data_IF_383645527711
#
_entry.id   IF_383645527711
#
_cell.length_a   1.000
_cell.length_b   1.000
_cell.length_c   1.000
_cell.angle_alpha   90.00
_cell.angle_beta   90.00
_cell.angle_gamma   90.00
#
_symmetry.space_group_name_H-M   'P 1'
#
loop_
_entity.id
_entity.type
_entity.pdbx_description
1 polymer ?
#
# COMPACT_ATOMS: atom_id res chain seq x y z
N UNK A 1 23.24 4.49 10.85
CA UNK A 1 23.02 2.91 11.74
C UNK A 1 23.82 2.82 12.36
N UNK A 2 23.83 2.60 13.67
CA UNK A 2 24.56 2.05 15.17
C UNK A 2 24.02 0.81 15.05
N UNK A 3 25.09 -0.44 15.06
CA UNK A 3 25.12 -1.29 14.89
C UNK A 3 24.44 -1.86 16.04
N UNK A 4 24.08 -1.71 17.22
CA UNK A 4 22.66 -1.93 17.85
C UNK A 4 21.52 -2.50 17.44
N UNK A 5 21.41 -1.64 16.60
CA UNK A 5 20.25 -1.37 15.46
C UNK A 5 20.24 -2.40 14.85
N UNK A 6 21.60 -2.67 13.94
CA UNK A 6 21.25 -3.90 13.16
C UNK A 6 21.53 -5.39 13.72
N UNK A 7 21.52 -5.05 15.45
CA UNK A 7 21.46 -6.40 15.87
C UNK A 7 20.14 -6.76 16.51
N UNK A 8 19.46 -5.55 16.85
CA UNK A 8 17.83 -6.00 17.25
C UNK A 8 17.40 -6.06 16.06
N UNK A 9 17.34 -5.72 14.71
CA UNK A 9 16.43 -5.88 13.91
C UNK A 9 17.19 -7.46 13.06
N UNK A 10 18.64 -7.83 12.96
CA UNK A 10 18.75 -9.10 13.47
C UNK A 10 18.11 -9.91 14.30
N UNK A 11 18.25 -9.82 15.07
CA UNK A 11 17.26 -10.75 16.03
C UNK A 11 15.68 -10.85 16.21
N UNK A 12 15.01 -9.63 15.68
CA UNK A 12 13.79 -9.69 15.17
C UNK A 12 13.10 -10.52 14.06
N UNK A 13 13.95 -10.32 13.15
CA UNK A 13 14.00 -11.82 11.61
C UNK A 13 14.58 -12.73 12.17
N UNK A 14 15.66 -13.15 12.77
CA UNK A 14 15.51 -14.73 13.36
C UNK A 14 14.21 -15.22 14.46
N UNK A 15 13.56 -13.99 15.30
CA UNK A 15 11.99 -14.74 16.30
C UNK A 15 11.41 -14.64 14.75
N UNK A 16 11.27 -14.33 13.42
CA UNK A 16 10.29 -14.90 12.72
C UNK A 16 10.77 -15.89 11.78
N UNK A 17 10.92 -16.76 12.28
CA UNK A 17 11.27 -18.55 11.66
C UNK A 17 10.43 -18.84 10.93
N UNK A 18 10.96 -19.27 9.84
CA UNK A 18 10.14 -19.91 8.66
C UNK A 18 10.19 -18.87 7.39
N UNK A 19 10.14 -19.66 6.13
CA UNK A 19 10.15 -18.85 5.33
C UNK A 19 8.76 -18.34 4.57
N UNK A 20 9.05 -16.97 3.65
CA UNK A 20 7.96 -16.11 3.64
C UNK A 20 7.44 -16.55 1.88
N UNK A 21 6.61 -16.32 1.68
CA UNK A 21 5.96 -15.92 0.38
C UNK A 21 5.44 -14.84 0.30
N UNK A 22 5.46 -14.35 -1.29
CA UNK A 22 4.69 -12.97 -1.73
C UNK A 22 4.23 -13.31 -2.82
N UNK A 23 2.68 -13.15 -2.36
CA UNK A 23 1.63 -13.32 -3.38
C UNK A 23 1.62 -11.53 -3.95
N UNK A 24 2.23 -11.59 -5.06
CA UNK A 24 2.51 -10.45 -5.97
C UNK A 24 1.40 -9.99 -7.01
N UNK A 25 1.16 -8.78 -6.44
CA UNK A 25 -0.12 -8.40 -7.40
C UNK A 25 0.65 -7.00 -8.31
N UNK A 26 0.01 -6.44 -8.71
CA UNK A 26 0.81 -5.15 -9.11
C UNK A 26 1.62 -3.71 -8.40
N UNK A 27 2.09 -3.14 -9.04
CA UNK A 27 3.12 -2.28 -8.89
C UNK A 27 4.18 -2.47 -8.18
N UNK A 28 4.58 -1.47 -7.30
CA UNK A 28 6.34 -1.66 -6.70
C UNK A 28 6.65 -2.25 -5.37
N UNK A 29 5.13 -2.36 -4.71
CA UNK A 29 5.37 -3.19 -3.08
C UNK A 29 6.04 -4.66 -3.29
N UNK A 30 5.46 -5.32 -4.29
CA UNK A 30 5.89 -6.75 -4.72
C UNK A 30 7.72 -6.67 -4.72
N UNK A 31 8.02 -6.05 -5.13
CA UNK A 31 9.20 -5.44 -5.62
C UNK A 31 10.24 -5.37 -4.66
N UNK A 32 9.89 -4.42 -4.01
CA UNK A 32 10.23 -3.46 -2.78
C UNK A 32 10.07 -4.94 -1.53
N UNK A 33 9.35 -5.51 -1.50
CA UNK A 33 8.94 -6.15 -0.29
C UNK A 33 10.28 -7.55 -0.56
N UNK A 34 10.12 -7.96 -1.79
CA UNK A 34 11.32 -9.41 -2.14
C UNK A 34 12.82 -8.84 -2.16
N UNK A 35 12.98 -7.39 -2.67
CA UNK A 35 14.38 -7.08 -2.63
C UNK A 35 14.71 -6.80 -1.56
N UNK A 36 13.95 -6.05 -0.44
CA UNK A 36 14.22 -6.14 0.76
C UNK A 36 14.51 -7.22 1.80
N UNK A 37 14.06 -8.07 1.35
CA UNK A 37 13.79 -10.05 2.06
C UNK A 37 14.82 -10.61 1.88
N UNK A 38 15.53 -10.66 0.84
CA UNK A 38 16.86 -11.01 0.07
C UNK A 38 17.95 -10.02 0.77
N UNK A 39 18.11 -8.64 0.75
CA UNK A 39 18.74 -7.99 1.42
C UNK A 39 19.16 -8.66 2.62
N UNK A 40 17.92 -9.40 3.30
CA UNK A 40 17.93 -9.53 5.00
C UNK A 40 18.12 -10.74 4.77
N UNK A 41 18.88 -11.04 4.00
CA UNK A 41 19.45 -12.71 3.63
C UNK A 41 18.67 -14.02 3.67
N UNK A 42 17.06 -13.15 3.35
CA UNK A 42 15.84 -14.48 3.15
C UNK A 42 16.22 -14.89 1.58
N UNK A 43 15.22 -15.92 1.68
CA UNK A 43 15.20 -16.36 0.30
C UNK A 43 13.60 -16.86 0.09
N UNK A 44 13.13 -15.21 -0.20
CA UNK A 44 11.20 -15.71 -0.35
C UNK A 44 11.22 -16.52 -1.23
N UNK A 45 9.49 -17.21 -1.84
CA UNK A 45 9.27 -17.68 -2.45
C UNK A 45 8.02 -16.70 -3.00
N UNK A 46 8.30 -16.19 -4.41
CA UNK A 46 7.26 -15.08 -5.04
C UNK A 46 6.67 -16.23 -5.83
N UNK A 47 4.95 -15.89 -5.75
CA UNK A 47 3.67 -15.99 -6.25
C UNK A 47 3.53 -14.86 -7.24
N UNK A 48 3.87 -14.63 -8.00
CA UNK A 48 3.60 -13.82 -8.92
C UNK A 48 1.92 -14.12 -9.58
N UNK A 49 0.98 -13.20 -9.41
CA UNK A 49 -0.44 -12.99 -9.99
C UNK A 49 -0.44 -13.04 -11.46
N UNK A 50 -0.81 -14.26 -12.63
CA UNK A 50 -0.50 -13.83 -13.41
C UNK A 50 -1.84 -12.50 -14.33
N UNK A 51 -0.62 -11.64 -15.16
CA UNK A 51 -1.54 -10.79 -15.82
C UNK A 51 -1.62 -9.58 -14.25
N UNK A 52 -1.00 -9.41 -13.47
CA UNK A 52 -0.57 -8.51 -12.34
C UNK A 52 0.50 -8.24 -11.91
N UNK A 53 1.09 -9.07 -12.13
CA UNK A 53 2.83 -9.05 -11.38
C UNK A 53 3.99 -8.11 -12.32
N UNK A 54 4.46 -7.58 -11.98
CA UNK A 54 5.41 -7.38 -12.79
C UNK A 54 6.81 -8.42 -13.35
N UNK A 55 6.86 -8.28 -14.79
CA UNK A 55 7.86 -9.35 -14.87
C UNK A 55 9.25 -9.72 -14.24
N UNK A 56 9.73 -8.69 -13.57
CA UNK A 56 11.46 -8.28 -12.90
C UNK A 56 11.13 -9.14 -11.42
N UNK A 57 10.18 -9.77 -11.41
CA UNK A 57 9.30 -10.45 -10.18
C UNK A 57 10.20 -11.93 -9.92
N UNK A 58 10.18 -12.45 -11.99
CA UNK A 58 10.74 -13.71 -12.19
C UNK A 58 11.74 -14.37 -11.89
N UNK A 59 12.86 -13.19 -11.94
CA UNK A 59 14.34 -13.27 -11.05
C UNK A 59 14.50 -13.66 -9.78
N UNK A 60 13.78 -14.21 -9.16
CA UNK A 60 13.39 -14.83 -8.04
C UNK A 60 12.86 -16.26 -7.93
N UNK A 61 13.23 -17.25 -7.11
CA UNK A 61 12.46 -18.62 -6.99
C UNK A 61 10.99 -18.04 -7.05
N UNK A 62 9.89 -18.60 -7.89
CA UNK A 62 8.67 -18.47 -8.15
C UNK A 62 7.66 -19.47 -8.45
N UNK A 63 6.44 -19.32 -8.68
CA UNK A 63 5.42 -19.68 -9.30
C UNK A 63 4.13 -19.45 -9.56
N UNK A 64 4.23 -19.03 -10.88
CA UNK A 64 3.09 -17.86 -11.54
C UNK A 64 1.31 -18.91 -11.11
N UNK A 65 0.85 -17.82 -10.94
CA UNK A 65 -0.52 -18.54 -10.62
C UNK A 65 -1.80 -17.52 -10.83
N UNK A 66 -2.80 -18.35 -11.36
CA UNK A 66 -4.01 -17.46 -11.43
C UNK A 66 -5.01 -17.46 -10.55
N UNK A 67 -5.46 -16.23 -9.86
CA UNK A 67 -6.40 -16.31 -9.02
C UNK A 67 -7.18 -17.02 -8.65
N UNK A 68 -8.03 -17.37 -9.73
CA UNK A 68 -8.81 -18.84 -9.73
C UNK A 68 -8.04 -20.33 -9.40
N UNK A 69 -6.78 -20.32 -9.06
CA UNK A 69 -5.67 -21.45 -8.97
C UNK A 69 -5.35 -21.96 -7.43
N UNK A 70 -6.51 -21.36 -6.78
CA UNK A 70 -5.98 -21.70 -5.09
C UNK A 70 -5.60 -22.82 -4.57
N UNK A 71 -6.22 -24.12 -5.22
CA UNK A 71 -5.17 -25.44 -4.70
C UNK A 71 -3.54 -25.57 -5.45
N UNK A 72 -3.52 -24.76 -6.14
CA UNK A 72 -2.06 -24.88 -7.08
C UNK A 72 -0.65 -24.08 -5.71
N UNK A 73 -1.87 -22.71 -5.91
CA UNK A 73 -1.03 -21.91 -4.75
C UNK A 73 -1.17 -22.55 -3.42
N UNK A 74 -1.64 -23.38 -2.96
CA UNK A 74 -1.25 -24.21 -1.57
C UNK A 74 -0.36 -25.17 -2.09
N UNK A 75 -0.36 -25.77 -2.87
CA UNK A 75 0.38 -27.16 -2.81
C UNK A 75 1.64 -26.26 -3.36
N UNK A 76 2.14 -25.31 -4.10
CA UNK A 76 3.14 -24.86 -4.19
C UNK A 76 3.87 -24.17 -3.12
N UNK A 77 3.20 -23.66 -2.29
CA UNK A 77 3.70 -22.82 -1.23
C UNK A 77 4.49 -23.94 0.13
N UNK A 78 3.41 -24.96 -0.02
CA UNK A 78 3.91 -26.40 0.47
C UNK A 78 4.90 -27.22 0.49
N UNK A 79 4.73 -26.84 -0.69
CA UNK A 79 6.55 -27.64 -1.46
C UNK A 79 7.59 -27.12 -1.29
N UNK A 80 7.50 -25.57 -1.57
CA UNK A 80 8.66 -24.65 -1.09
C UNK A 80 9.20 -24.43 0.35
N UNK A 81 8.26 -25.55 1.26
CA UNK A 81 8.73 -25.02 2.93
C UNK A 81 8.56 -23.66 3.29
N UNK A 82 6.97 -22.77 2.64
CA UNK A 82 6.46 -21.81 2.55
C UNK A 82 5.73 -21.79 4.23
N UNK A 83 6.16 -20.86 5.27
CA UNK A 83 5.44 -20.90 6.57
C UNK A 83 4.46 -19.49 6.93
N UNK A 84 4.87 -18.24 6.26
CA UNK A 84 4.23 -17.28 6.55
C UNK A 84 4.49 -16.76 4.48
N UNK A 85 3.36 -15.70 5.00
CA UNK A 85 2.68 -15.26 3.50
C UNK A 85 2.28 -13.92 3.55
N UNK A 86 2.71 -13.04 2.80
CA UNK A 86 2.71 -11.50 2.72
C UNK A 86 1.62 -11.60 1.65
N UNK A 87 0.86 -10.62 1.46
CA UNK A 87 -0.58 -9.81 0.49
C UNK A 87 0.84 -9.10 0.25
N UNK A 88 1.17 -8.97 -1.48
CA UNK A 88 1.95 -7.17 -1.85
C UNK A 88 1.56 -6.67 -2.90
N UNK A 89 0.95 -5.91 -3.18
CA UNK A 89 0.69 -5.43 -4.61
C UNK A 89 -1.21 -5.25 -4.68
N UNK A 90 -2.00 -4.51 -5.66
CA UNK A 90 -2.93 -4.32 -6.25
C UNK A 90 -3.43 -5.68 -6.97
N UNK A 91 -4.44 -5.84 -7.38
CA UNK A 91 -5.37 -6.58 -8.31
C UNK A 91 -6.85 -6.00 -9.01
N UNK A 92 -6.37 -5.68 -10.13
CA UNK A 92 -7.16 -5.15 -10.72
C UNK A 92 -7.98 -5.89 -11.58
N UNK A 93 -7.55 -7.36 -11.61
CA UNK A 93 -9.09 -8.49 -12.67
C UNK A 93 -9.74 -8.75 -11.03
N UNK A 94 -10.89 -9.07 -11.26
CA UNK A 94 -11.83 -9.42 -10.19
C UNK A 94 -12.32 -11.12 -11.45
N UNK A 95 -11.86 -11.75 -10.21
CA UNK A 95 -12.17 -13.69 -11.54
C UNK A 95 -13.79 -13.54 -11.42
N UNK A 96 -14.01 -14.10 -12.41
CA UNK A 96 -15.18 -14.68 -12.37
C UNK A 96 -15.36 -15.98 -12.43
N UNK A 97 -16.67 -15.95 -11.72
CA UNK A 97 -16.81 -17.17 -10.70
C UNK A 97 -16.47 -18.86 -12.30
N UNK A 98 -17.12 -18.65 -13.33
CA UNK A 98 -16.83 -19.36 -14.42
C UNK A 98 -15.55 -19.82 -14.48
N UNK A 99 -14.37 -19.18 -14.20
CA UNK A 99 -13.17 -19.24 -14.17
C UNK A 99 -12.42 -20.44 -13.25
N UNK A 100 -13.41 -20.49 -12.04
CA UNK A 100 -13.15 -21.42 -10.92
C UNK A 100 -12.92 -22.70 -11.53
N UNK A 101 -11.25 -23.56 -11.07
CA UNK A 101 -11.57 -24.70 -11.40
C UNK A 101 -11.49 -25.67 -9.47
N UNK A 102 -13.04 -26.18 -10.58
CA UNK A 102 -13.38 -27.23 -9.01
C UNK A 102 -12.75 -28.05 -8.59
N UNK A 103 -11.51 -27.99 -7.55
CA UNK A 103 -11.24 -29.38 -6.82
C UNK A 103 -11.71 -28.74 -5.86
N UNK A 104 -10.73 -29.45 -4.63
CA UNK A 104 -11.97 -29.67 -3.06
C UNK A 104 -11.06 -27.99 -2.41
N UNK A 105 -9.87 -27.74 -2.42
CA UNK A 105 -9.67 -26.71 -1.45
C UNK A 105 -10.02 -25.66 -2.11
N UNK A 106 -10.39 -25.16 -3.22
CA UNK A 106 -11.52 -24.12 -4.16
C UNK A 106 -12.96 -24.43 -3.38
N UNK A 107 -13.59 -25.74 -3.52
CA UNK A 107 -14.59 -26.16 -3.14
C UNK A 107 -15.28 -25.22 -1.64
N UNK A 108 -13.82 -25.37 -0.62
CA UNK A 108 -14.14 -24.93 0.71
C UNK A 108 -13.92 -23.29 0.39
N UNK A 109 -13.26 -23.10 -0.43
CA UNK A 109 -13.28 -21.48 -0.71
C UNK A 109 -14.34 -20.80 -0.73
N UNK A 110 -14.83 -21.47 -1.84
CA UNK A 110 -16.36 -20.90 -2.53
C UNK A 110 -17.02 -20.31 -1.68
N UNK A 111 -17.88 -20.79 -0.39
CA UNK A 111 -18.61 -19.79 0.08
C UNK A 111 -17.79 -18.86 1.00
N UNK A 112 -16.70 -18.76 1.49
CA UNK A 112 -16.19 -17.48 2.01
C UNK A 112 -16.11 -16.52 0.99
N UNK A 113 -15.58 -16.69 -0.45
CA UNK A 113 -15.84 -16.10 -1.55
C UNK A 113 -16.66 -15.44 -1.70
N UNK A 114 -17.95 -16.23 -1.93
CA UNK A 114 -19.56 -15.67 -2.12
C UNK A 114 -19.67 -14.72 -1.39
N UNK A 115 -19.90 -15.26 0.05
CA UNK A 115 -19.95 -13.79 0.73
C UNK A 115 -19.46 -12.71 0.93
N UNK A 116 -17.87 -12.56 0.28
CA UNK A 116 -16.91 -11.16 0.20
C UNK A 116 -17.51 -10.03 -0.81
N UNK A 117 -17.75 -10.96 -1.87
CA UNK A 117 -18.12 -10.68 -3.38
C UNK A 117 -19.04 -9.37 -3.44
N UNK A 118 -19.95 -9.63 -2.17
CA UNK A 118 -21.49 -7.97 -2.04
C UNK A 118 -20.78 -7.58 -1.15
N UNK A 119 -19.57 -7.77 -0.25
CA UNK A 119 -19.34 -6.85 0.97
C UNK A 119 -17.72 -5.85 0.88
N UNK A 120 -17.71 -5.36 -0.34
CA UNK A 120 -16.65 -4.52 -0.85
C UNK A 120 -15.05 -5.70 -0.56
N UNK A 121 -14.36 -5.10 -1.33
CA UNK A 121 -12.86 -5.30 -1.59
C UNK A 121 -11.95 -5.95 -0.68
N UNK A 122 -11.99 -5.05 0.97
CA UNK A 122 -11.54 -5.15 1.91
C UNK A 122 -11.86 -6.54 2.47
N UNK A 123 -13.47 -6.71 2.71
CA UNK A 123 -14.22 -7.86 2.70
C UNK A 123 -13.89 -9.35 2.20
N UNK A 124 -13.38 -9.00 0.47
CA UNK A 124 -12.88 -10.19 -0.06
C UNK A 124 -11.27 -10.84 0.52
N UNK A 125 -10.40 -9.39 0.75
CA UNK A 125 -9.22 -9.71 1.11
C UNK A 125 -9.22 -10.39 2.47
N UNK A 126 -9.97 -10.05 3.58
CA UNK A 126 -10.07 -10.81 5.23
C UNK A 126 -10.94 -12.18 4.88
N UNK A 127 -11.09 -12.59 4.00
CA UNK A 127 -11.78 -13.53 3.56
C UNK A 127 -10.42 -14.49 2.94
N UNK A 128 -9.72 -14.03 1.85
CA UNK A 128 -8.80 -14.41 1.63
C UNK A 128 -7.91 -14.75 2.18
N UNK A 129 -7.22 -13.90 3.47
CA UNK A 129 -6.36 -14.22 4.30
C UNK A 129 -6.87 -15.48 5.50
N UNK A 130 -7.81 -15.46 5.98
CA UNK A 130 -8.52 -16.72 6.57
C UNK A 130 -8.56 -17.53 5.99
N UNK A 131 -8.90 -18.06 4.52
CA UNK A 131 -9.00 -19.38 4.01
C UNK A 131 -7.18 -19.73 3.71
N UNK A 132 -6.09 -18.60 3.39
CA UNK A 132 -5.11 -19.27 3.72
C UNK A 132 -4.55 -19.75 4.93
N UNK A 133 -4.78 -19.13 6.51
CA UNK A 133 -4.65 -19.39 7.30
C UNK A 133 -5.41 -20.66 7.99
N UNK A 134 -6.46 -20.59 6.94
CA UNK A 134 -7.34 -22.19 7.40
C UNK A 134 -6.57 -23.59 6.64
N UNK A 135 -5.58 -23.09 5.85
CA UNK A 135 -4.32 -24.40 5.25
C UNK A 135 -3.32 -24.64 6.02
N UNK A 136 -3.39 -23.50 7.08
CA UNK A 136 -2.13 -23.51 7.96
C UNK A 136 -0.51 -22.55 7.62
N UNK A 137 -1.20 -21.54 7.01
CA UNK A 137 -0.19 -20.45 6.37
C UNK A 137 -0.35 -19.05 7.60
N UNK A 138 0.91 -18.76 7.92
CA UNK A 138 0.37 -17.05 8.88
C UNK A 138 0.83 -16.30 7.73
N UNK A 139 -0.48 -15.71 7.69
CA UNK A 139 -0.35 -14.34 7.05
C UNK A 139 0.01 -13.34 7.69
N UNK A 140 0.97 -12.48 7.37
CA UNK A 140 1.82 -11.37 8.14
C UNK A 140 2.03 -10.04 7.26
N UNK A 141 1.94 -9.16 8.28
CA UNK A 141 1.98 -7.56 6.92
C UNK A 141 3.63 -7.38 6.00
N UNK A 142 3.06 -6.90 5.09
CA UNK A 142 4.51 -5.97 4.75
C UNK A 142 5.40 -5.86 5.30
N UNK A 143 4.72 -4.35 6.71
CA UNK A 143 5.23 -3.85 7.54
C UNK A 143 5.77 -4.83 8.05
N UNK A 144 5.44 -5.90 8.88
CA UNK A 144 6.18 -6.89 9.93
C UNK A 144 7.45 -7.71 9.64
N UNK A 145 7.56 -7.63 8.31
CA UNK A 145 8.35 -8.51 7.44
C UNK A 145 9.50 -7.41 6.65
N UNK A 146 9.11 -6.52 6.72
CA UNK A 146 10.09 -5.18 5.76
C UNK A 146 9.79 -3.64 6.81
N UNK A 147 10.12 -3.54 8.12
CA UNK A 147 9.72 -2.63 8.76
C UNK A 147 10.33 -1.44 8.28
N UNK A 148 11.26 -1.51 7.91
CA UNK A 148 12.14 -0.25 7.10
C UNK A 148 11.32 0.59 5.62
N UNK A 149 10.15 -0.46 5.46
CA UNK A 149 9.31 0.30 4.48
C UNK A 149 8.26 1.16 5.25
N UNK A 150 7.89 1.33 6.15
CA UNK A 150 7.07 1.95 6.84
C UNK A 150 8.03 3.45 6.82
N UNK A 151 6.50 4.35 6.70
CA UNK A 151 6.68 5.98 7.35
C UNK A 151 6.97 6.13 8.68
N UNK A 152 8.29 7.08 8.76
CA UNK A 152 8.91 7.35 10.37
C UNK A 152 7.59 7.50 10.79
N UNK A 153 7.72 7.20 12.34
CA UNK A 153 6.45 7.78 13.24
C UNK A 153 7.94 7.79 14.54
N UNK A 154 7.70 9.31 15.07
CA UNK A 154 6.28 9.89 15.48
C UNK A 154 5.89 10.67 14.18
N UNK A 155 5.14 11.44 14.00
CA UNK A 155 5.05 12.49 12.46
C UNK A 155 6.22 13.99 12.96
N UNK A 156 6.82 13.79 11.46
CA UNK A 156 7.51 14.70 11.13
C UNK A 156 7.72 14.82 9.80
N UNK A 157 8.38 15.91 9.05
CA UNK A 157 9.38 16.67 8.19
C UNK A 157 9.80 15.56 7.40
N UNK A 158 9.35 14.85 6.42
CA UNK A 158 11.04 14.19 5.61
C UNK A 158 11.87 15.12 4.67
N UNK A 159 11.13 16.47 4.30
CA UNK A 159 12.00 16.93 3.15
C UNK A 159 12.31 18.31 3.93
N UNK A 160 13.21 19.27 2.97
CA UNK A 160 13.61 20.01 3.17
C UNK A 160 12.70 21.52 3.11
N UNK A 161 11.66 21.28 2.47
CA UNK A 161 10.82 22.09 2.18
C UNK A 161 9.51 21.87 3.59
N UNK A 162 8.99 22.62 3.43
CA UNK A 162 7.85 22.63 4.63
C UNK A 162 6.53 23.45 4.45
N UNK A 163 5.26 23.11 4.66
CA UNK A 163 4.07 23.62 4.07
C UNK A 163 3.91 25.25 4.81
N UNK A 164 3.61 25.81 4.05
CA UNK A 164 3.20 27.30 4.67
C UNK A 164 1.72 27.63 5.49
N UNK A 165 1.19 28.18 5.90
CA UNK A 165 0.08 28.09 6.70
C UNK A 165 -1.55 27.55 5.75
N UNK A 166 -0.56 28.37 4.37
CA UNK A 166 -2.22 27.88 3.83
C UNK A 166 -2.27 26.41 3.05
N UNK A 167 -0.93 25.87 3.23
CA UNK A 167 -0.66 25.04 2.76
C UNK A 167 -1.08 23.67 4.12
N UNK A 168 -0.86 23.74 5.33
CA UNK A 168 -1.13 23.63 6.18
C UNK A 168 -2.43 23.36 6.55
N UNK A 169 -3.25 24.55 6.48
CA UNK A 169 -5.15 24.30 6.26
C UNK A 169 -5.28 23.74 4.92
N UNK A 170 -4.66 23.09 3.76
CA UNK A 170 -5.44 22.19 3.01
C UNK A 170 -4.93 20.64 3.12
N UNK A 171 -3.57 20.86 4.57
CA UNK A 171 -3.45 19.25 4.58
C UNK A 171 -4.36 18.72 5.68
N UNK A 172 -4.76 19.94 6.56
CA UNK A 172 -5.83 19.35 7.77
C UNK A 172 -7.16 18.97 6.55
N UNK A 173 -7.48 19.80 5.56
CA UNK A 173 -8.80 19.17 4.64
C UNK A 173 -8.69 18.01 4.28
N UNK A 174 -7.65 17.92 3.94
CA UNK A 174 -7.21 16.78 2.62
C UNK A 174 -7.38 15.33 3.83
N UNK A 175 -6.97 15.76 5.13
CA UNK A 175 -6.79 14.81 6.03
C UNK A 175 -8.24 13.95 6.60
N UNK A 176 -8.93 15.42 6.41
CA UNK A 176 -10.51 15.15 7.14
C UNK A 176 -10.87 14.08 5.94
N UNK A 177 -10.92 14.51 5.00
CA UNK A 177 -11.29 13.92 3.50
C UNK A 177 -11.36 12.53 3.53
N UNK A 178 -9.56 12.26 3.52
CA UNK A 178 -9.19 10.84 3.30
C UNK A 178 -9.99 10.12 4.52
N UNK A 179 -9.73 10.58 6.02
CA UNK A 179 -10.33 9.92 6.99
C UNK A 179 -11.81 9.49 6.95
N UNK A 180 -12.65 10.31 6.42
CA UNK A 180 -13.79 10.17 6.11
C UNK A 180 -14.45 9.19 5.02
N UNK A 181 -13.53 9.08 3.65
CA UNK A 181 -13.36 8.41 2.73
C UNK A 181 -13.03 6.57 3.33
N UNK A 182 -11.89 6.88 3.99
CA UNK A 182 -11.88 5.33 4.84
C UNK A 182 -12.52 4.59 5.42
N UNK A 183 -13.47 5.61 6.15
CA UNK A 183 -14.45 5.05 7.30
C UNK A 183 -15.53 4.27 6.28
N UNK A 184 -15.83 4.88 4.74
CA UNK A 184 -16.82 4.37 4.14
C UNK A 184 -16.22 3.35 3.60
N UNK A 185 -14.86 2.94 3.09
CA UNK A 185 -14.23 1.97 2.54
C UNK A 185 -14.21 2.29 1.22
N UNK A 186 -14.37 3.66 0.89
CA UNK A 186 -14.38 4.07 -0.66
C UNK A 186 -12.94 4.07 -1.00
N UNK A 187 -11.94 4.59 -0.29
CA UNK A 187 -10.34 4.90 -0.86
C UNK A 187 -9.39 5.60 0.65
N UNK A 188 -8.78 6.18 0.25
CA UNK A 188 -7.38 6.36 1.30
C UNK A 188 -6.76 7.66 1.13
N UNK A 189 -7.47 7.81 -0.03
CA UNK A 189 -6.76 9.47 -0.73
C UNK A 189 -7.33 10.55 -0.85
N UNK A 190 -7.33 12.06 -0.52
CA UNK A 190 -7.75 13.26 -1.15
C UNK A 190 -6.95 14.20 -1.66
N UNK A 191 -7.12 15.14 -2.20
CA UNK A 191 -6.25 16.36 -2.58
C UNK A 191 -7.30 17.66 -1.92
N UNK A 192 -6.49 18.20 -1.37
CA UNK A 192 -6.77 20.03 -1.24
C UNK A 192 -6.05 21.11 -1.75
N UNK A 193 -6.97 21.90 -2.79
CA UNK A 193 -6.35 23.19 -3.31
C UNK A 193 -7.39 24.33 -2.94
N UNK A 194 -6.42 25.35 -2.17
CA UNK A 194 -7.09 26.52 -2.22
C UNK A 194 -8.30 26.83 -1.00
N UNK A 195 -8.00 25.96 -0.21
CA UNK A 195 -8.47 25.94 1.20
C UNK A 195 -10.42 25.20 0.46
N UNK A 196 -10.07 23.88 -0.11
CA UNK A 196 -11.24 23.01 -0.35
C UNK A 196 -10.44 21.36 -0.93
N UNK A 197 -11.14 20.22 -0.60
CA UNK A 197 -11.14 19.47 -1.36
C UNK A 197 -11.57 19.30 -2.47
N UNK A 198 -10.55 19.10 -3.47
CA UNK A 198 -11.03 18.99 -4.65
C UNK A 198 -10.97 17.65 -5.36
N UNK A 199 -10.17 16.49 -4.96
CA UNK A 199 -10.41 15.22 -5.64
C UNK A 199 -10.37 14.48 -4.51
N UNK A 200 -11.24 13.09 -4.84
CA UNK A 200 -11.22 12.18 -3.95
C UNK A 200 -10.64 10.71 -4.60
N UNK A 201 -9.91 10.08 -3.55
CA UNK A 201 -9.46 8.82 -4.21
C UNK A 201 -10.52 7.50 -3.92
N UNK A 202 -11.07 7.22 -5.35
CA UNK A 202 -11.53 5.48 -5.66
C UNK A 202 -11.27 4.58 -6.29
N UNK A 203 -12.45 3.82 -6.66
CA UNK A 203 -11.60 2.95 -6.81
C UNK A 203 -10.80 3.03 -8.55
N UNK A 204 -10.58 4.07 -8.98
CA UNK A 204 -9.75 4.61 -10.17
C UNK A 204 -7.99 5.15 -9.82
N UNK A 205 -7.95 4.82 -7.98
CA UNK A 205 -6.75 4.92 -7.65
C UNK A 205 -5.60 6.42 -7.26
N UNK A 206 -5.06 6.05 -6.75
CA UNK A 206 -4.28 7.71 -6.52
C UNK A 206 -3.60 8.36 -7.92
N UNK A 207 -3.38 7.46 -8.38
CA UNK A 207 -2.80 8.20 -9.69
C UNK A 207 -3.62 8.84 -10.63
N UNK A 208 -4.76 7.86 -10.94
CA UNK A 208 -5.75 9.07 -11.85
C UNK A 208 -6.63 10.23 -11.13
N UNK A 209 -6.54 10.08 -9.27
CA UNK A 209 -7.32 11.23 -8.47
C UNK A 209 -6.23 12.41 -8.66
N UNK A 210 -5.16 11.93 -9.25
CA UNK A 210 -3.84 13.31 -9.17
C UNK A 210 -4.11 13.92 -10.74
N UNK A 211 -4.57 13.10 -12.08
CA UNK A 211 -4.35 13.52 -13.13
C UNK A 211 -5.76 14.41 -12.79
N UNK A 212 -7.10 14.34 -12.60
CA UNK A 212 -8.14 14.79 -12.22
C UNK A 212 -7.78 16.40 -12.03
N UNK A 213 -6.57 16.48 -10.84
CA UNK A 213 -5.81 17.58 -10.11
C UNK A 213 -5.63 18.45 -11.69
N UNK A 214 -4.82 17.42 -12.32
CA UNK A 214 -4.22 18.86 -13.75
C UNK A 214 -5.58 18.94 -14.31
N UNK A 215 -6.67 18.26 -14.66
CA UNK A 215 -7.73 18.28 -15.75
C UNK A 215 -8.26 19.70 -14.95
N UNK A 216 -8.58 19.77 -13.85
CA UNK A 216 -9.50 20.73 -12.99
C UNK A 216 -8.48 22.44 -13.05
N UNK A 217 -7.13 22.08 -12.82
CA UNK A 217 -6.42 23.29 -13.60
C UNK A 217 -6.35 23.57 -14.96
N UNK A 218 -6.51 23.36 -15.98
CA UNK A 218 -6.55 23.43 -17.19
C UNK A 218 -7.44 23.74 -17.49
N UNK A 219 -8.83 23.45 -16.78
CA UNK A 219 -10.39 23.90 -16.96
C UNK A 219 -10.54 25.26 -15.95
N UNK A 220 -9.53 25.78 -15.40
CA UNK A 220 -9.30 26.91 -14.69
C UNK A 220 -10.05 27.08 -13.56
N UNK A 221 -10.75 25.89 -13.15
CA UNK A 221 -11.31 25.57 -12.12
C UNK A 221 -10.98 25.53 -10.45
N UNK A 222 -9.67 25.23 -10.42
CA UNK A 222 -8.91 25.16 -9.42
C UNK A 222 -7.47 25.85 -9.97
N UNK A 223 -6.86 26.88 -8.68
CA UNK A 223 -5.60 27.32 -8.68
C UNK A 223 -4.81 26.88 -9.18
N UNK A 224 -3.66 27.64 -10.09
CA UNK A 224 -2.91 26.92 -11.33
C UNK A 224 -1.58 26.18 -10.66
N UNK A 225 -1.29 26.69 -9.03
CA UNK A 225 -0.17 25.61 -8.29
C UNK A 225 -0.92 25.75 -6.86
N UNK A 226 -0.13 24.77 -5.46
CA UNK A 226 -0.28 24.64 -4.50
C UNK A 226 -1.57 23.09 -4.05
N UNK A 227 -1.60 23.14 -3.01
CA UNK A 227 -2.44 22.13 -2.71
C UNK A 227 -2.03 20.70 -1.89
N UNK A 228 -2.15 20.13 -1.10
CA UNK A 228 -1.51 18.85 -0.46
C UNK A 228 -2.47 17.65 -1.14
N UNK A 229 -1.40 16.40 -1.77
CA UNK A 229 -2.16 14.92 -1.34
C UNK A 229 -2.06 14.37 0.30
N UNK A 230 -3.24 13.91 0.67
CA UNK A 230 -2.84 13.29 1.84
C UNK A 230 -3.34 11.97 1.70
N UNK A 231 -2.17 11.01 2.03
CA UNK A 231 -3.15 9.24 1.96
C UNK A 231 -2.62 8.59 3.36
N UNK A 232 -4.02 8.12 4.42
CA UNK A 232 -4.50 7.63 5.43
C UNK A 232 -5.06 6.51 5.66
N UNK A 233 -4.35 5.11 6.02
CA UNK A 233 -4.67 3.87 6.24
C UNK A 233 -6.27 3.94 6.75
N UNK A 234 -6.98 3.58 5.75
CA UNK A 234 -8.44 3.11 6.33
C UNK A 234 -8.65 2.82 8.17
N UNK A 235 -9.85 3.29 9.03
CA UNK A 235 -9.64 3.16 10.15
C UNK A 235 -9.75 1.29 10.40
N UNK A 236 -10.63 0.37 9.65
CA UNK A 236 -10.64 -0.66 9.38
C UNK A 236 -10.01 -1.76 8.96
N UNK A 237 -9.31 -1.21 7.84
CA UNK A 237 -8.31 -1.93 7.60
C UNK A 237 -8.00 -2.95 8.02
N UNK A 238 -7.44 -4.47 7.67
CA UNK A 238 -6.63 -5.24 7.81
C UNK A 238 -5.07 -4.85 7.50
N UNK A 239 -4.48 -4.47 8.38
CA UNK A 239 -3.05 -4.02 7.69
C UNK A 239 -1.83 -4.72 7.38
N UNK A 240 -2.79 -6.06 7.17
CA UNK A 240 -1.74 -6.95 7.12
C UNK A 240 -2.11 -7.22 5.38
N UNK A 241 -2.62 -6.81 4.75
CA UNK A 241 -3.10 -6.71 3.15
C UNK A 241 -2.93 -5.67 2.75
N UNK A 242 -3.49 -4.21 3.05
CA UNK A 242 -3.40 -3.36 2.53
C UNK A 242 -2.56 -1.88 3.05
N UNK A 243 -1.66 -1.58 3.03
CA UNK A 243 -1.59 0.21 3.54
C UNK A 243 -1.59 0.88 2.63
N UNK A 244 -1.56 2.20 2.54
CA UNK A 244 -1.20 3.60 1.69
C UNK A 244 0.29 3.36 1.28
N UNK A 245 0.61 3.65 0.21
CA UNK A 245 1.97 3.21 -0.55
C UNK A 245 1.91 4.78 -1.30
N UNK A 246 3.41 5.27 -1.25
CA UNK A 246 3.97 6.51 -2.15
C UNK A 246 4.95 6.27 -2.42
N UNK A 247 5.98 6.47 -3.28
CA UNK A 247 7.09 6.52 -4.47
C UNK A 247 7.51 7.44 -4.93
N UNK A 248 8.74 7.37 -5.60
CA UNK A 248 8.80 8.26 -6.82
C UNK A 248 7.61 8.66 -8.12
N UNK A 249 7.01 7.52 -8.07
CA UNK A 249 6.28 7.77 -9.07
C UNK A 249 4.78 9.16 -8.80
N UNK A 250 4.58 8.46 -7.54
CA UNK A 250 3.72 9.85 -6.31
C UNK A 250 3.99 11.01 -6.14
N UNK A 251 5.43 11.52 -6.34
CA UNK A 251 6.03 12.31 -5.92
C UNK A 251 5.81 13.32 -7.55
N UNK A 252 6.39 12.42 -8.69
CA UNK A 252 6.74 13.28 -10.01
C UNK A 252 4.85 13.13 -10.70
N UNK A 253 4.50 12.60 -10.16
CA UNK A 253 2.42 12.73 -10.44
C UNK A 253 2.00 14.21 -9.90
N UNK A 254 2.58 13.91 -8.53
CA UNK A 254 2.14 15.27 -7.76
C UNK A 254 2.99 16.73 -7.94
N UNK A 255 3.88 16.49 -8.44
CA UNK A 255 4.81 17.66 -9.14
C UNK A 255 4.17 17.93 -10.17
N UNK A 256 3.89 17.05 -11.41
CA UNK A 256 3.29 17.13 -12.50
C UNK A 256 2.00 18.17 -12.43
N UNK A 257 1.29 17.59 -11.41
CA UNK A 257 0.13 18.19 -10.92
C UNK A 257 -0.09 19.71 -10.44
N UNK A 258 1.00 19.83 -10.53
CA UNK A 258 1.27 21.11 -9.31
C UNK A 258 1.02 21.36 -7.66
N UNK A 259 1.19 20.41 -7.11
CA UNK A 259 0.82 20.46 -6.04
C UNK A 259 2.12 20.98 -5.21
N UNK A 260 1.71 21.38 -3.87
CA UNK A 260 2.76 21.80 -3.22
C UNK A 260 3.71 20.15 -2.38
N UNK A 261 3.12 19.49 -1.90
CA UNK A 261 3.58 17.98 -0.92
C UNK A 261 2.50 16.93 -1.15
N UNK A 262 3.12 16.52 0.03
CA UNK A 262 2.65 15.54 0.34
C UNK A 262 2.70 14.98 2.08
N UNK A 263 1.46 14.57 2.22
CA UNK A 263 1.37 14.03 3.98
C UNK A 263 1.02 12.62 4.03
N UNK A 264 1.10 11.99 4.53
CA UNK A 264 0.86 10.52 5.13
C UNK A 264 0.84 10.32 6.42
N UNK A 265 0.20 9.14 6.48
CA UNK A 265 0.41 8.39 8.41
C UNK A 265 1.55 8.06 8.65
N UNK A 266 1.78 8.59 9.95
CA UNK A 266 3.05 8.48 10.38
C UNK A 266 2.58 7.01 10.71
N UNK A 267 3.96 5.82 10.37
CA UNK A 267 3.60 4.83 10.95
C UNK A 267 2.81 3.49 9.97
N UNK A 268 2.14 3.72 9.41
CA UNK A 268 0.97 3.53 8.39
C UNK A 268 0.79 3.82 7.01
N UNK A 269 2.17 4.09 6.75
CA UNK A 269 2.17 4.31 5.33
C UNK A 269 3.44 3.78 4.17
N UNK A 270 3.75 2.88 3.18
CA UNK A 270 4.88 2.87 2.92
C UNK A 270 5.38 3.46 1.79
N UNK A 271 6.52 3.66 2.16
CA UNK A 271 7.48 4.47 1.14
C UNK A 271 8.41 4.29 0.10
N UNK A 272 8.25 3.78 -0.68
CA UNK A 272 8.90 2.83 -1.45
C UNK A 272 10.25 3.89 -2.04
N UNK A 273 11.30 3.14 -2.11
CA UNK A 273 12.13 3.41 -2.22
C UNK A 273 12.88 4.99 -1.78
N UNK A 274 12.61 5.07 -0.48
CA UNK A 274 12.86 5.82 0.62
C UNK A 274 14.26 7.22 0.41
N UNK A 275 14.71 6.82 0.07
CA UNK A 275 15.92 7.84 -0.08
C UNK A 275 15.78 8.60 -1.36
N UNK A 276 15.17 8.11 -2.57
CA UNK A 276 15.36 8.44 -3.92
C UNK A 276 14.01 9.05 -4.00
N UNK A 277 12.90 8.52 -3.44
CA UNK A 277 11.38 9.83 -3.11
C UNK A 277 11.67 10.68 -2.50
N UNK A 278 12.67 10.77 -1.48
CA UNK A 278 12.83 12.34 -0.75
C UNK A 278 13.37 12.66 -1.50
N UNK A 279 14.69 12.41 -2.15
CA UNK A 279 15.25 13.31 -3.26
C UNK A 279 14.54 13.57 -4.18
N UNK A 280 13.98 13.21 -4.74
CA UNK A 280 12.96 13.53 -5.92
C UNK A 280 11.96 15.00 -5.85
N UNK A 281 11.29 14.28 -4.41
CA UNK A 281 10.63 15.70 -3.52
C UNK A 281 11.06 16.75 -3.71
N UNK A 282 12.48 16.90 -2.70
CA UNK A 282 13.62 17.71 -2.61
C UNK A 282 14.11 18.58 -3.68
N UNK A 283 14.25 17.70 -4.86
CA UNK A 283 14.79 18.46 -6.32
C UNK A 283 13.52 18.96 -7.05
N UNK A 284 12.05 18.72 -6.65
CA UNK A 284 11.55 19.19 -7.55
C UNK A 284 10.58 20.64 -6.18
N UNK A 285 10.93 20.30 -5.28
CA UNK A 285 10.71 21.38 -4.15
C UNK A 285 9.29 21.25 -3.38
N UNK A 286 9.07 19.88 -3.54
CA UNK A 286 7.62 19.66 -2.58
C UNK A 286 8.16 18.94 -1.21
N UNK A 287 7.10 19.34 -0.66
CA UNK A 287 6.96 18.71 1.00
C UNK A 287 6.70 17.31 1.15
N UNK A 288 7.27 16.74 1.80
CA UNK A 288 6.62 15.28 2.41
C UNK A 288 6.67 15.30 4.12
N UNK A 289 5.58 15.21 4.73
CA UNK A 289 5.69 14.68 5.92
C UNK A 289 4.73 13.75 6.20
N UNK A 290 5.20 12.91 7.43
CA UNK A 290 4.11 12.23 8.46
C UNK A 290 3.53 13.22 9.35
N UNK A 291 1.83 12.71 8.99
CA UNK A 291 0.77 13.07 9.87
C UNK A 291 0.80 12.32 11.33
N UNK A 292 0.13 12.54 12.23
CA UNK A 292 -0.84 11.74 13.72
C UNK A 292 -2.52 11.83 13.10
N UNK A 293 -3.11 11.26 13.17
CA UNK A 293 -4.30 10.32 12.93
C UNK A 293 -5.35 11.37 14.51
N UNK A 294 -4.24 11.56 15.48
CA UNK A 294 -4.84 12.59 16.59
C UNK A 294 -5.43 13.44 16.13
N UNK A 295 -6.63 13.66 16.25
CA UNK A 295 -7.44 15.25 15.76
C UNK A 295 -6.94 16.24 16.94
N UNK A 296 -6.12 17.12 17.03
CA UNK A 296 -6.59 18.32 17.81
C UNK A 296 -7.44 18.87 17.34
N UNK A 297 -8.19 18.87 18.38
CA UNK A 297 -9.43 19.39 18.78
C UNK A 297 -9.69 21.11 18.30
N UNK A 298 -9.83 21.21 16.96
CA UNK A 298 -9.90 22.51 16.66
C UNK A 298 -11.25 22.65 16.49
N UNK A 299 -11.94 22.30 18.05
CA UNK A 299 -13.09 23.32 17.86
C UNK A 299 -13.28 24.63 18.90
N UNK A 300 -12.75 25.56 18.89
CA UNK A 300 -12.52 26.90 19.40
C UNK A 300 -12.99 27.63 18.45
#
# INVERSE_FOLDING_TARGET
>A
MTATKIEEQTARLADNAGRVAVIAGNGLLPISVADALVAAGQSPFLVPLRGEADPVLYKYEHQEISIVEFAKLVRSMRAAGVERVVLAGGVTSRPHISDLKFDWPTLRAVPYVLRALGQGDDALLRAFIGLLESFGFKVVGAHEVVPDLLSPSPAQALTRTAPDARERHNLELAMEAALRLGDLDVGQGAVAVGGRVVTLEGAEGTDQMIERVRELRAAGRIPRRGGVLVKMAKPKQDERADLPTIGISTVNNAAKAGLSGIAVEAGRTFILGFGETIAAANEKGLFIETVSRERKDIRK
#
